data_IF_080871932697
#
_entry.id   IF_080871932697
#
_cell.length_a   1.000
_cell.length_b   1.000
_cell.length_c   1.000
_cell.angle_alpha   90.00
_cell.angle_beta   90.00
_cell.angle_gamma   90.00
#
_symmetry.space_group_name_H-M   'P 1'
#
loop_
_entity.id
_entity.type
_entity.pdbx_description
1 polymer ?
#
# COMPACT_ATOMS: atom_id res chain seq x y z
N UNK A 1 -1.31 -1.49 21.21
CA UNK A 1 -1.26 -2.97 19.99
C UNK A 1 0.43 -3.25 19.71
N UNK A 2 0.84 -4.12 19.51
CA UNK A 2 2.32 -4.61 19.11
C UNK A 2 1.74 -4.69 17.40
N UNK A 3 2.47 -4.54 16.93
CA UNK A 3 2.35 -4.41 15.10
C UNK A 3 2.64 -5.78 14.67
N UNK A 4 1.78 -6.55 13.90
CA UNK A 4 3.03 -7.74 13.52
C UNK A 4 3.93 -7.55 12.46
N UNK A 5 4.90 -8.61 12.36
CA UNK A 5 6.13 -8.59 11.73
C UNK A 5 5.53 -8.10 9.88
N UNK A 6 4.46 -8.42 9.34
CA UNK A 6 3.85 -8.50 8.34
C UNK A 6 3.52 -6.52 8.12
N UNK A 7 2.98 -6.21 8.95
CA UNK A 7 2.52 -4.98 9.29
C UNK A 7 3.98 -4.08 9.41
N UNK A 8 4.53 -4.04 10.00
CA UNK A 8 6.16 -3.54 10.14
C UNK A 8 7.03 -3.33 8.89
N UNK A 9 6.59 -4.21 8.16
CA UNK A 9 7.25 -4.58 6.44
C UNK A 9 6.80 -3.26 5.89
N UNK A 10 5.58 -3.97 5.78
CA UNK A 10 4.87 -3.24 4.53
C UNK A 10 4.52 -1.44 5.13
N UNK A 11 4.52 -1.35 6.47
CA UNK A 11 4.66 -0.14 6.70
C UNK A 11 6.09 0.75 6.57
N UNK A 12 7.21 -0.05 6.62
CA UNK A 12 8.53 0.59 6.37
C UNK A 12 9.07 0.41 5.39
N UNK A 13 8.05 -0.43 4.53
CA UNK A 13 8.08 0.14 2.91
C UNK A 13 7.49 0.94 2.09
N UNK A 14 6.30 1.20 2.57
CA UNK A 14 5.87 2.39 2.30
C UNK A 14 6.70 3.83 2.56
N UNK A 15 6.99 3.80 3.90
CA UNK A 15 7.99 5.11 4.47
C UNK A 15 9.50 5.22 3.24
N UNK A 16 10.03 3.89 2.80
CA UNK A 16 11.06 3.95 2.14
C UNK A 16 10.90 4.48 0.45
N UNK A 17 9.35 3.94 -0.02
CA UNK A 17 9.25 4.87 -1.15
C UNK A 17 8.74 6.12 -1.05
N UNK A 18 9.05 6.88 0.06
CA UNK A 18 8.09 8.09 0.57
C UNK A 18 6.51 8.34 0.29
N UNK A 19 5.68 7.48 0.56
CA UNK A 19 4.61 7.10 0.16
C UNK A 19 3.84 7.90 1.29
N UNK A 20 3.01 8.84 1.00
CA UNK A 20 2.59 9.44 2.25
C UNK A 20 1.51 8.49 2.51
N UNK A 21 1.43 8.25 4.03
CA UNK A 21 0.42 7.35 4.09
C UNK A 21 -0.20 7.13 5.57
N UNK A 22 -1.36 7.09 6.39
CA UNK A 22 -2.22 6.69 7.39
C UNK A 22 -1.96 5.46 7.72
N UNK A 23 -1.76 5.58 9.13
CA UNK A 23 -1.64 3.97 9.61
C UNK A 23 -2.63 4.08 10.58
N UNK A 24 -3.93 2.84 10.28
CA UNK A 24 -5.09 2.44 10.63
C UNK A 24 -5.97 3.94 10.87
N UNK A 25 -7.36 3.40 10.58
CA UNK A 25 -8.57 4.75 10.84
C UNK A 25 -9.76 3.80 10.62
N UNK A 26 -11.02 5.13 10.33
CA UNK A 26 -12.35 4.40 10.24
C UNK A 26 -13.02 5.10 9.21
N UNK A 27 -13.38 4.64 8.06
CA UNK A 27 -14.57 5.42 7.35
C UNK A 27 -15.99 4.84 7.52
N UNK A 28 -17.01 5.42 6.81
CA UNK A 28 -18.32 4.63 6.91
C UNK A 28 -18.87 5.11 5.55
N UNK A 29 -19.04 3.78 4.74
CA UNK A 29 -19.65 3.61 3.64
C UNK A 29 -20.97 2.94 3.82
N UNK A 30 -22.15 3.54 3.54
CA UNK A 30 -23.88 3.65 3.44
C UNK A 30 -23.66 2.83 5.59
N UNK A 31 -23.51 3.97 5.88
CA UNK A 31 -23.40 4.01 7.17
C UNK A 31 -23.15 2.96 8.49
N UNK A 32 -21.99 1.89 7.78
CA UNK A 32 -21.45 0.78 8.45
C UNK A 32 -19.73 1.28 8.61
N UNK A 33 -19.48 0.96 9.55
CA UNK A 33 -17.84 1.30 9.64
C UNK A 33 -17.00 0.24 8.82
N UNK A 34 -15.46 0.63 8.54
CA UNK A 34 -14.78 0.18 7.68
C UNK A 34 -13.58 0.86 8.44
N UNK A 35 -13.15 -0.31 9.31
CA UNK A 35 -11.44 -0.20 10.03
C UNK A 35 -10.59 -0.45 8.68
N UNK A 36 -10.07 1.00 7.97
CA UNK A 36 -8.57 0.03 7.16
C UNK A 36 -7.22 0.17 8.15
N UNK A 37 -6.24 -0.70 7.34
CA UNK A 37 -5.05 -0.86 7.85
C UNK A 37 -3.93 -0.35 6.97
N UNK A 38 -4.08 0.81 6.06
CA UNK A 38 -3.46 1.94 5.58
C UNK A 38 -4.11 3.15 4.48
N UNK A 39 -4.32 4.05 4.61
CA UNK A 39 -4.56 4.83 3.26
C UNK A 39 -3.69 5.81 2.77
N UNK A 40 -3.77 6.29 1.78
CA UNK A 40 -2.77 6.85 0.57
C UNK A 40 -3.17 7.98 0.27
N UNK A 41 -3.33 8.84 1.14
CA UNK A 41 -4.27 9.81 0.51
C UNK A 41 -4.12 10.68 -0.53
N UNK A 42 -2.67 10.56 -1.09
CA UNK A 42 -2.43 11.24 -2.64
C UNK A 42 -2.72 10.50 -3.67
N UNK A 43 -3.08 8.98 -3.43
CA UNK A 43 -4.10 8.10 -4.28
C UNK A 43 -5.18 7.49 -4.36
N UNK A 44 -5.78 8.14 -3.28
CA UNK A 44 -7.17 7.97 -2.69
C UNK A 44 -7.37 6.23 -2.62
N UNK A 45 -6.40 5.50 -2.24
CA UNK A 45 -6.41 3.75 -1.88
C UNK A 45 -6.09 3.44 -1.19
N UNK A 46 -6.63 2.32 -0.22
CA UNK A 46 -6.75 2.22 0.80
C UNK A 46 -5.79 0.74 0.69
N UNK A 47 -4.91 0.19 1.84
CA UNK A 47 -4.56 -0.96 1.58
C UNK A 47 -5.04 -1.77 2.82
N UNK A 48 -5.08 -3.22 2.93
CA UNK A 48 -5.10 -4.36 3.81
C UNK A 48 -4.20 -5.50 3.80
N UNK A 49 -3.94 -5.74 4.85
CA UNK A 49 -3.34 -6.88 4.76
C UNK A 49 -3.93 -7.86 5.72
N UNK A 50 -4.12 -9.05 4.50
CA UNK A 50 -4.44 -10.58 4.84
C UNK A 50 -4.08 -11.24 5.65
N UNK A 51 -3.31 -10.90 6.47
CA UNK A 51 -2.39 -12.16 7.44
C UNK A 51 -2.85 -13.33 8.26
N UNK A 52 -4.06 -13.25 8.44
CA UNK A 52 -4.87 -14.32 9.22
C UNK A 52 -5.51 -15.30 8.77
N UNK A 53 -5.60 -16.55 9.41
CA UNK A 53 -6.65 -17.63 8.04
C UNK A 53 -7.66 -18.19 9.39
N UNK A 54 -8.29 -18.47 8.63
CA UNK A 54 -9.57 -18.72 9.76
C UNK A 54 -11.05 -18.81 8.76
N UNK A 55 -12.15 -19.36 9.07
CA UNK A 55 -13.40 -19.61 8.65
C UNK A 55 -14.42 -18.09 8.69
N UNK A 56 -14.33 -18.14 10.29
CA UNK A 56 -14.22 -16.29 10.40
C UNK A 56 -13.85 -15.67 9.94
N UNK A 57 -12.62 -15.31 9.63
CA UNK A 57 -11.57 -14.50 8.83
C UNK A 57 -11.91 -14.39 7.39
N UNK A 58 -12.49 -15.28 6.89
CA UNK A 58 -13.21 -15.69 5.59
C UNK A 58 -14.21 -14.55 5.51
N UNK A 59 -14.90 -14.66 6.29
CA UNK A 59 -16.22 -13.95 6.49
C UNK A 59 -16.71 -12.70 6.64
N UNK A 60 -15.45 -12.46 7.57
CA UNK A 60 -14.95 -10.69 7.64
C UNK A 60 -14.24 -9.98 6.50
N UNK A 61 -13.40 -11.09 6.30
CA UNK A 61 -12.89 -10.11 4.47
C UNK A 61 -13.67 -10.09 3.57
N UNK A 62 -14.58 -10.85 3.44
CA UNK A 62 -15.53 -10.81 2.67
C UNK A 62 -16.31 -9.56 2.38
N UNK A 63 -17.16 -9.60 4.13
CA UNK A 63 -18.16 -8.16 4.17
C UNK A 63 -17.16 -7.30 3.82
N UNK A 64 -15.67 -7.13 4.14
CA UNK A 64 -15.14 -6.12 4.21
C UNK A 64 -14.98 -5.90 2.95
N UNK A 65 -14.68 -6.50 1.97
CA UNK A 65 -14.37 -6.29 0.24
C UNK A 65 -15.96 -6.01 0.03
N UNK A 66 -16.81 -6.55 0.48
CA UNK A 66 -18.52 -5.90 -0.13
C UNK A 66 -18.38 -4.46 -0.10
N UNK A 67 -18.16 -3.78 1.57
CA UNK A 67 -18.08 -2.74 1.66
C UNK A 67 -16.89 -1.44 0.68
N UNK A 68 -15.88 -2.03 0.37
CA UNK A 68 -14.98 -1.21 -0.09
C UNK A 68 -15.29 -1.18 -1.92
N UNK A 69 -15.95 -2.23 -2.20
CA UNK A 69 -17.24 -2.46 -4.13
C UNK A 69 -18.20 -1.67 -3.21
N UNK A 70 -19.15 -1.51 -2.26
CA UNK A 70 -20.41 -0.56 -2.21
C UNK A 70 -19.64 0.69 -2.46
N UNK A 71 -18.87 1.16 -1.39
CA UNK A 71 -17.98 2.50 -1.19
C UNK A 71 -17.36 3.30 -2.76
N UNK A 72 -17.19 2.24 -3.92
CA UNK A 72 -16.58 3.23 -4.73
C UNK A 72 -14.69 3.29 -4.67
N UNK A 73 -14.48 2.16 -3.38
CA UNK A 73 -13.73 2.99 -2.80
C UNK A 73 -12.05 2.03 -3.87
N UNK A 74 -11.14 2.41 -3.91
CA UNK A 74 -9.82 1.80 -4.28
C UNK A 74 -9.37 0.72 -3.26
N UNK A 75 -8.89 -0.48 -3.18
CA UNK A 75 -8.05 -1.38 -2.94
C UNK A 75 -6.80 -1.72 -3.51
N UNK A 76 -5.94 -2.26 -2.24
CA UNK A 76 -4.75 -3.59 -2.50
C UNK A 76 -5.26 -4.12 -1.53
N UNK A 77 -5.17 -5.08 -1.99
CA UNK A 77 -4.94 -6.33 -0.53
C UNK A 77 -3.73 -6.80 -0.63
N UNK A 78 -3.32 -6.94 0.62
CA UNK A 78 -1.71 -7.79 0.76
C UNK A 78 -2.40 -9.17 1.25
N UNK A 79 -2.07 -10.11 0.25
CA UNK A 79 -1.86 -11.35 1.00
C UNK A 79 -0.78 -12.05 1.78
N UNK A 80 -1.25 -12.80 2.91
CA UNK A 80 0.21 -13.53 3.65
C UNK A 80 1.31 -13.78 2.62
N UNK A 81 0.99 -15.01 1.50
CA UNK A 81 2.14 -15.03 0.23
C UNK A 81 3.06 -13.74 0.09
N UNK A 82 1.98 -13.28 -0.43
CA UNK A 82 3.00 -11.76 -0.73
C UNK A 82 4.17 -11.26 0.28
N UNK A 83 4.33 -11.67 1.11
CA UNK A 83 5.42 -11.83 2.00
C UNK A 83 6.80 -11.98 2.18
N UNK A 84 6.41 -13.55 1.20
CA UNK A 84 7.89 -14.27 0.96
C UNK A 84 8.72 -13.09 -0.20
N UNK A 85 8.14 -12.15 -0.86
CA UNK A 85 8.68 -11.05 -1.56
C UNK A 85 7.51 -9.92 -1.76
N UNK A 86 8.08 -9.37 -0.60
CA UNK A 86 6.64 -8.25 -0.45
C UNK A 86 7.21 -6.77 -1.09
N UNK A 87 8.70 -6.69 -1.30
CA UNK A 87 9.35 -5.17 -2.02
C UNK A 87 8.17 -5.57 -3.78
N UNK A 88 8.62 -6.69 -4.27
CA UNK A 88 8.21 -7.13 -5.73
C UNK A 88 6.19 -6.90 -5.91
N UNK A 89 5.70 -7.97 -5.01
CA UNK A 89 4.51 -7.76 -4.77
C UNK A 89 3.60 -6.85 -4.62
N UNK A 90 4.27 -5.91 -3.41
CA UNK A 90 3.54 -4.99 -3.33
C UNK A 90 3.90 -3.73 -4.34
N UNK A 91 5.03 -3.32 -4.96
CA UNK A 91 5.22 -2.60 -5.81
C UNK A 91 3.90 -2.78 -7.04
N UNK A 92 4.08 -4.05 -7.31
CA UNK A 92 2.90 -4.69 -8.85
C UNK A 92 1.74 -4.06 -8.42
N UNK A 93 1.29 -4.09 -7.56
CA UNK A 93 -0.17 -3.52 -7.01
C UNK A 93 -0.10 -2.07 -6.61
N UNK A 94 0.82 -1.53 -5.86
CA UNK A 94 1.35 -0.28 -6.44
C UNK A 94 0.88 0.45 -7.55
N UNK A 95 1.97 0.16 -8.58
CA UNK A 95 2.05 0.39 -9.91
C UNK A 95 0.57 0.80 -10.78
N UNK A 96 -0.51 0.20 -10.26
CA UNK A 96 -2.24 0.18 -10.77
C UNK A 96 -2.43 2.02 -10.08
N UNK A 97 -2.38 2.11 -9.28
CA UNK A 97 -2.10 3.36 -8.96
C UNK A 97 -1.40 4.53 -8.44
N UNK A 98 0.25 4.13 -8.39
CA UNK A 98 1.08 5.39 -8.08
C UNK A 98 2.03 4.88 -9.95
N UNK A 99 2.17 6.53 -10.02
CA UNK A 99 2.97 6.56 -11.14
C UNK A 99 4.86 5.64 -10.82
N UNK A 100 5.34 5.00 -11.86
CA UNK A 100 6.55 4.40 -12.03
C UNK A 100 7.77 5.59 -11.48
N UNK A 101 7.59 6.80 -12.06
CA UNK A 101 9.07 7.38 -10.99
C UNK A 101 8.71 7.64 -9.77
N UNK A 102 7.40 7.42 -9.19
CA UNK A 102 7.38 7.67 -7.50
C UNK A 102 7.59 6.31 -6.52
N UNK A 103 7.77 4.74 -7.47
CA UNK A 103 7.81 3.88 -7.02
C UNK A 103 9.67 3.48 -7.67
N UNK A 104 10.14 4.30 -8.82
CA UNK A 104 11.42 3.66 -9.06
C UNK A 104 12.28 5.35 -8.40
N UNK A 105 13.07 4.59 -7.67
CA UNK A 105 13.76 6.25 -6.60
C UNK A 105 14.96 6.56 -7.66
N UNK A 106 14.50 7.05 -9.11
CA UNK A 106 15.71 7.89 -9.98
C UNK A 106 15.62 9.10 -9.65
N UNK A 107 16.30 9.50 -9.12
CA UNK A 107 17.12 10.92 -9.37
C UNK A 107 18.49 10.83 -9.30
N UNK A 108 19.56 10.14 -9.43
CA UNK A 108 20.66 10.26 -8.87
C UNK A 108 21.58 11.58 -9.22
N UNK A 109 21.98 12.22 -8.44
CA UNK A 109 22.15 13.81 -8.49
C UNK A 109 23.64 13.61 -8.77
N UNK A 110 24.44 14.62 -9.48
CA UNK A 110 25.95 14.82 -9.34
C UNK A 110 26.28 15.80 -9.06
N UNK A 111 26.98 15.32 -7.58
CA UNK A 111 27.63 16.27 -6.69
C UNK A 111 28.79 17.23 -6.97
N UNK A 112 28.73 17.43 -8.26
CA UNK A 112 30.33 18.27 -8.83
C UNK A 112 29.78 19.06 -9.77
N UNK A 113 28.17 18.86 -10.72
CA UNK A 113 28.07 20.03 -11.92
C UNK A 113 26.63 20.23 -11.65
N UNK A 114 25.37 19.83 -11.11
CA UNK A 114 24.48 19.66 -10.36
C UNK A 114 23.34 19.09 -11.47
N UNK A 115 23.42 18.38 -12.02
CA UNK A 115 22.77 17.63 -13.13
C UNK A 115 22.52 16.53 -12.55
N UNK A 116 20.67 16.13 -13.21
CA UNK A 116 20.48 14.88 -12.76
C UNK A 116 21.24 13.86 -14.29
N UNK A 117 21.48 12.78 -13.04
CA UNK A 117 22.35 11.58 -14.16
C UNK A 117 21.78 10.59 -14.84
N UNK A 118 21.06 10.60 -15.24
CA UNK A 118 19.88 10.37 -16.49
C UNK A 118 19.85 10.68 -17.77
N UNK A 119 20.46 12.07 -17.84
CA UNK A 119 20.93 12.23 -19.29
C UNK A 119 21.95 12.06 -20.21
N UNK A 120 23.06 10.92 -19.37
CA UNK A 120 24.31 10.30 -20.23
C UNK A 120 23.98 9.38 -21.13
N UNK A 121 22.62 8.48 -21.02
CA UNK A 121 22.48 7.41 -21.65
C UNK A 121 21.33 7.59 -22.96
N UNK A 122 21.01 8.97 -22.99
CA UNK A 122 20.45 8.71 -24.20
C UNK A 122 21.15 10.22 -25.44
#
# INVERSE_FOLDING_TARGET
MVKSRGELIIDNYLSRLKIKHLYEGTIYVEGKPIRYDWYLPNYDVYIEYWGYYGKEYQERKHEKLELYEQGNLKLISVENHMLHDIYTSLTEELSIYVSLDALTQKKRFCPSCGTTLDDRFT
#
